data_IF_879926956946
#
_entry.id   IF_879926956946
#
_cell.length_a   1.000
_cell.length_b   1.000
_cell.length_c   1.000
_cell.angle_alpha   90.00
_cell.angle_beta   90.00
_cell.angle_gamma   90.00
#
_symmetry.space_group_name_H-M   'P 1'
#
loop_
_entity.id
_entity.type
_entity.pdbx_description
1 polymer ?
#
# COMPACT_ATOMS: atom_id res chain seq x y z
N UNK A 1 -15.08 -34.32 7.86
CA UNK A 1 -14.11 -33.87 9.54
C UNK A 1 -12.92 -32.85 8.77
N UNK A 2 -13.27 -31.23 8.16
CA UNK A 2 -12.22 -30.47 7.42
C UNK A 2 -12.45 -29.19 8.11
N UNK A 3 -12.16 -28.50 9.13
CA UNK A 3 -11.66 -27.27 9.75
C UNK A 3 -11.60 -26.51 8.70
N UNK A 4 -12.19 -25.71 8.55
CA UNK A 4 -11.50 -24.51 7.71
C UNK A 4 -11.18 -23.35 8.81
N UNK A 5 -9.47 -23.01 8.65
CA UNK A 5 -9.22 -22.62 9.59
C UNK A 5 -9.08 -20.73 8.62
N UNK A 6 -10.26 -20.15 9.02
CA UNK A 6 -9.76 -19.13 8.30
C UNK A 6 -8.77 -18.08 9.09
N UNK A 7 -7.97 -18.00 8.89
CA UNK A 7 -6.71 -17.02 9.42
C UNK A 7 -7.10 -15.60 9.26
N UNK A 8 -7.74 -15.13 9.91
CA UNK A 8 -8.16 -13.80 10.44
C UNK A 8 -7.01 -13.24 11.31
N UNK A 9 -5.90 -12.31 10.93
CA UNK A 9 -4.80 -11.58 11.26
C UNK A 9 -5.58 -10.33 11.43
N UNK A 10 -6.80 -10.04 12.33
CA UNK A 10 -7.08 -8.66 12.90
C UNK A 10 -5.89 -8.58 13.76
N UNK A 11 -5.14 -7.67 13.17
CA UNK A 11 -3.99 -7.38 14.76
C UNK A 11 -4.59 -5.92 15.36
N UNK A 12 -5.65 -6.10 16.41
CA UNK A 12 -6.31 -5.05 16.99
C UNK A 12 -5.66 -4.46 18.06
N UNK A 13 -5.08 -3.56 17.58
CA UNK A 13 -4.48 -2.49 18.28
C UNK A 13 -5.32 -2.03 19.59
N UNK A 14 -5.65 -2.76 20.53
CA UNK A 14 -6.35 -1.92 21.54
C UNK A 14 -5.96 -0.53 22.10
N UNK A 15 -6.52 0.46 21.36
CA UNK A 15 -6.05 1.81 22.60
C UNK A 15 -7.26 1.96 22.67
N UNK A 16 -7.25 2.66 23.80
CA UNK A 16 -8.22 3.61 24.79
C UNK A 16 -8.50 5.03 24.24
N UNK A 17 -9.51 5.45 23.41
CA UNK A 17 -10.26 6.60 23.38
C UNK A 17 -11.38 6.03 22.23
N UNK A 18 -12.63 6.71 22.68
CA UNK A 18 -13.63 6.57 21.98
C UNK A 18 -13.89 7.17 20.46
N UNK A 19 -12.86 7.00 19.71
CA UNK A 19 -13.15 7.69 17.83
C UNK A 19 -13.41 5.94 17.50
N UNK A 20 -14.72 5.62 17.00
CA UNK A 20 -15.06 4.50 16.01
C UNK A 20 -13.61 4.93 14.67
N UNK A 21 -13.31 4.24 15.03
CA UNK A 21 -12.50 3.95 13.28
C UNK A 21 -13.09 3.08 12.49
N UNK A 22 -13.89 3.23 11.20
CA UNK A 22 -14.34 2.34 10.18
C UNK A 22 -13.19 1.69 9.92
N UNK A 23 -13.01 0.08 9.96
CA UNK A 23 -12.40 -0.90 9.87
C UNK A 23 -12.54 -1.37 8.40
N UNK A 24 -12.35 -0.99 7.14
CA UNK A 24 -12.66 -1.35 5.83
C UNK A 24 -11.87 -2.66 5.91
N UNK A 25 -13.01 -3.53 6.06
CA UNK A 25 -11.81 -5.26 5.62
C UNK A 25 -12.63 -5.66 4.43
N UNK A 26 -11.65 -5.50 3.78
CA UNK A 26 -11.69 -6.27 2.06
C UNK A 26 -11.17 -7.70 1.86
N UNK A 27 -12.39 -8.25 1.81
CA UNK A 27 -11.90 -9.95 1.54
C UNK A 27 -11.64 -10.18 0.02
N UNK A 28 -10.76 -9.65 -0.34
CA UNK A 28 -9.58 -9.97 -1.73
C UNK A 28 -10.10 -11.62 -2.30
N UNK A 29 -10.24 -11.77 -3.61
CA UNK A 29 -10.34 -13.11 -3.49
C UNK A 29 -8.90 -13.69 -3.90
N UNK A 30 -8.42 -15.07 -3.12
CA UNK A 30 -7.32 -15.66 -3.30
C UNK A 30 -6.81 -16.02 -4.53
N UNK A 31 -6.02 -14.84 -5.05
CA UNK A 31 -4.90 -14.53 -6.35
C UNK A 31 -3.81 -15.53 -6.17
N UNK A 32 -3.79 -16.43 -6.59
CA UNK A 32 -3.01 -17.49 -7.43
C UNK A 32 -1.69 -17.14 -7.95
N UNK A 33 -0.44 -16.10 -7.14
CA UNK A 33 0.45 -15.77 -8.43
C UNK A 33 1.74 -15.83 -7.44
N UNK A 34 2.51 -16.44 -7.74
CA UNK A 34 4.21 -16.58 -6.82
C UNK A 34 5.56 -15.72 -7.37
N UNK A 35 5.14 -14.37 -6.69
CA UNK A 35 6.31 -13.13 -6.84
C UNK A 35 7.81 -14.10 -6.92
N UNK A 36 7.98 -14.76 -6.11
CA UNK A 36 9.75 -15.25 -5.35
C UNK A 36 9.91 -16.79 -6.36
N UNK A 37 8.88 -16.74 -7.38
CA UNK A 37 9.15 -18.10 -8.11
C UNK A 37 8.89 -17.32 -9.70
N UNK A 38 7.96 -16.77 -9.95
CA UNK A 38 7.98 -16.14 -11.28
C UNK A 38 9.22 -14.70 -11.53
N UNK A 39 9.98 -15.25 -12.42
CA UNK A 39 10.92 -13.88 -12.74
C UNK A 39 10.61 -13.64 -14.47
N UNK A 40 9.61 -13.66 -14.99
CA UNK A 40 9.54 -13.58 -16.12
C UNK A 40 9.47 -12.09 -16.57
N UNK A 41 8.74 -11.20 -15.48
CA UNK A 41 8.24 -9.89 -15.23
C UNK A 41 9.75 -8.79 -15.26
N UNK A 42 10.83 -9.60 -14.42
CA UNK A 42 11.83 -9.06 -14.84
C UNK A 42 12.57 -9.56 -15.67
N UNK A 43 12.97 -10.71 -16.59
CA UNK A 43 13.47 -11.35 -17.60
C UNK A 43 13.07 -11.08 -19.12
N UNK A 44 11.75 -10.91 -19.06
CA UNK A 44 11.58 -10.75 -20.32
C UNK A 44 11.01 -8.86 -20.72
N UNK A 45 11.81 -8.34 -21.61
CA UNK A 45 11.89 -6.65 -21.72
C UNK A 45 10.38 -6.91 -22.14
N UNK A 46 9.51 -5.59 -21.85
CA UNK A 46 8.26 -4.82 -22.34
C UNK A 46 7.51 -5.92 -22.50
N UNK A 47 7.39 -7.10 -21.05
CA UNK A 47 6.47 -7.43 -20.81
C UNK A 47 5.46 -6.88 -19.80
N UNK A 48 5.92 -6.19 -19.06
CA UNK A 48 5.32 -5.38 -18.11
C UNK A 48 4.55 -4.30 -18.67
N UNK A 49 5.25 -3.55 -19.85
CA UNK A 49 4.19 -2.49 -20.91
C UNK A 49 2.97 -2.93 -21.52
N UNK A 50 3.46 -4.39 -21.49
CA UNK A 50 2.53 -5.00 -22.48
C UNK A 50 0.77 -5.54 -21.50
N UNK A 51 1.69 -5.87 -20.57
CA UNK A 51 0.39 -6.19 -19.16
C UNK A 51 0.13 -5.20 -18.97
N UNK A 52 0.49 -3.85 -18.35
CA UNK A 52 -0.10 -2.63 -18.26
C UNK A 52 -0.73 -1.75 -19.29
N UNK A 53 -0.39 -1.80 -20.58
CA UNK A 53 -1.47 -1.55 -21.92
C UNK A 53 -3.01 -2.43 -21.92
N UNK A 54 -2.80 -3.75 -21.64
CA UNK A 54 -4.17 -4.54 -21.51
C UNK A 54 -5.03 -4.26 -20.22
N UNK A 55 -4.96 -3.99 -19.02
CA UNK A 55 -5.14 -3.40 -17.82
C UNK A 55 -5.69 -2.22 -18.22
N UNK A 56 -5.25 -1.24 -18.51
CA UNK A 56 -5.69 0.14 -19.51
C UNK A 56 -7.28 -0.10 -20.71
N UNK A 57 -6.62 -0.93 -20.96
CA UNK A 57 -7.48 -1.41 -22.10
C UNK A 57 -8.89 -1.57 -20.88
N UNK A 58 -9.09 -2.58 -20.14
CA UNK A 58 -10.13 -3.19 -18.92
C UNK A 58 -10.35 -2.27 -18.50
N UNK A 59 -9.49 -1.21 -18.00
CA UNK A 59 -10.03 -0.30 -16.81
C UNK A 59 -11.08 0.40 -17.91
N UNK A 60 -10.48 0.75 -18.97
CA UNK A 60 -11.42 1.84 -19.74
C UNK A 60 -13.16 1.51 -20.21
N UNK A 61 -13.09 0.31 -20.06
CA UNK A 61 -14.52 -1.16 -20.18
C UNK A 61 -15.20 -1.07 -19.31
N UNK A 62 -14.55 -1.06 -18.17
CA UNK A 62 -15.00 -0.94 -16.77
C UNK A 62 -15.97 0.13 -16.28
N UNK A 63 -17.36 0.43 -15.79
CA UNK A 63 -17.76 0.87 -15.58
C UNK A 63 -17.34 1.64 -14.00
N UNK A 64 -17.10 3.06 -13.97
CA UNK A 64 -16.29 3.46 -12.42
C UNK A 64 -18.04 3.11 -11.53
N UNK A 65 -17.76 2.04 -10.32
CA UNK A 65 -18.24 1.32 -9.73
C UNK A 65 -18.34 2.30 -7.93
N UNK A 66 -19.38 3.06 -7.84
CA UNK A 66 -19.23 3.80 -6.98
C UNK A 66 -19.33 2.58 -5.38
N UNK A 67 -17.75 2.24 -4.89
CA UNK A 67 -17.55 1.31 -4.27
C UNK A 67 -17.65 1.65 -2.57
N UNK A 68 -18.41 1.07 -2.12
CA UNK A 68 -19.45 1.23 -0.54
C UNK A 68 -17.81 0.77 0.12
N UNK A 69 -16.91 0.31 -0.41
CA UNK A 69 -15.63 0.32 0.68
C UNK A 69 -14.54 1.86 1.01
N UNK A 70 -15.36 2.86 -0.36
CA UNK A 70 -14.64 4.06 -0.07
C UNK A 70 -14.62 4.60 1.09
N UNK A 71 -13.91 5.32 1.58
CA UNK A 71 -15.10 6.33 2.69
C UNK A 71 -15.62 7.42 1.62
N UNK A 72 -16.93 8.34 2.19
CA UNK A 72 -17.45 9.00 1.89
C UNK A 72 -16.70 10.32 1.76
N UNK A 73 -16.71 11.50 0.83
CA UNK A 73 -16.17 12.34 0.77
C UNK A 73 -16.13 13.07 2.00
N UNK A 74 -15.24 13.29 2.67
CA UNK A 74 -14.50 14.06 3.68
C UNK A 74 -15.56 15.75 4.22
N UNK A 75 -16.25 15.83 4.75
CA UNK A 75 -16.49 17.08 4.63
C UNK A 75 -16.09 17.61 6.06
N UNK A 76 -15.05 18.69 5.80
CA UNK A 76 -14.37 19.23 6.48
C UNK A 76 -15.16 20.18 7.28
N UNK A 77 -14.61 20.51 8.44
CA UNK A 77 -15.24 21.15 9.52
C UNK A 77 -16.93 21.68 9.13
N UNK A 78 -17.59 20.43 9.37
CA UNK A 78 -18.96 20.81 9.81
C UNK A 78 -19.40 21.40 10.56
N UNK A 79 -18.79 21.15 12.08
CA UNK A 79 -18.89 21.71 13.09
C UNK A 79 -18.35 23.23 13.39
N UNK A 80 -17.91 23.46 12.78
CA UNK A 80 -17.23 25.06 12.70
C UNK A 80 -17.26 25.99 11.28
N UNK A 81 -18.25 26.70 10.96
CA UNK A 81 -18.62 27.40 9.60
C UNK A 81 -17.58 28.23 9.50
N UNK A 82 -16.75 28.99 10.86
CA UNK A 82 -15.53 29.74 10.54
C UNK A 82 -14.39 28.95 9.87
N UNK A 83 -14.22 27.92 9.76
CA UNK A 83 -12.62 27.62 9.68
C UNK A 83 -12.80 27.09 8.42
N UNK A 84 -14.07 26.75 8.06
CA UNK A 84 -14.62 26.14 6.48
C UNK A 84 -14.38 27.48 5.69
N UNK A 85 -14.53 28.41 6.44
CA UNK A 85 -14.52 29.79 5.44
C UNK A 85 -12.99 30.25 5.12
N UNK A 86 -12.21 29.97 6.17
CA UNK A 86 -10.53 30.04 5.98
C UNK A 86 -10.07 29.04 5.09
N UNK A 87 -10.38 27.78 4.89
CA UNK A 87 -10.13 26.99 3.93
C UNK A 87 -10.66 27.41 2.41
N UNK A 88 -11.84 28.07 2.33
CA UNK A 88 -12.14 28.71 0.93
C UNK A 88 -11.36 29.66 0.42
N UNK A 89 -11.59 30.54 1.46
CA UNK A 89 -10.48 31.66 1.57
C UNK A 89 -8.73 31.40 0.90
N UNK A 90 -8.53 30.35 1.88
CA UNK A 90 -6.93 30.29 1.53
C UNK A 90 -6.89 29.45 -0.08
N UNK A 91 -7.80 28.47 -0.22
CA UNK A 91 -7.97 28.19 -1.48
C UNK A 91 -8.42 29.19 -2.79
N UNK A 92 -8.77 30.33 -2.41
CA UNK A 92 -8.77 31.10 -3.31
C UNK A 92 -7.51 32.35 -3.45
N UNK A 93 -6.53 31.47 -2.31
CA UNK A 93 -5.24 32.67 -2.25
C UNK A 93 -5.23 33.70 -1.93
N UNK A 94 -6.27 34.06 -1.09
CA UNK A 94 -6.30 35.54 -0.54
C UNK A 94 -5.38 35.30 0.96
N UNK A 95 -4.65 36.26 1.22
CA UNK A 95 -3.47 36.66 2.24
C UNK A 95 -4.42 36.92 3.70
N UNK A 96 -3.87 36.02 4.41
CA UNK A 96 -4.54 36.42 6.36
C UNK A 96 -3.94 37.63 6.25
N UNK A 97 -4.90 38.59 7.12
CA UNK A 97 -5.05 40.29 7.76
C UNK A 97 -4.12 39.33 9.40
N UNK A 98 -2.90 40.06 8.75
CA UNK A 98 -1.66 39.69 9.80
C UNK A 98 -1.65 39.97 10.92
N UNK A 99 -1.31 39.66 11.98
CA UNK A 99 -1.79 39.98 13.49
C UNK A 99 -1.15 41.52 13.61
N UNK A 100 -1.94 42.26 14.50
CA UNK A 100 -1.12 43.65 14.68
C UNK A 100 0.30 43.09 15.43
N UNK A 101 1.11 43.92 15.27
CA UNK A 101 2.28 43.67 15.26
C UNK A 101 2.32 45.23 16.30
N UNK A 102 1.76 46.07 15.90
CA UNK A 102 1.74 47.50 17.02
C UNK A 102 1.23 47.38 17.92
N UNK A 103 0.66 46.29 18.31
CA UNK A 103 0.01 45.78 19.93
C UNK A 103 1.55 45.36 20.61
N UNK A 104 2.17 45.10 20.29
CA UNK A 104 3.88 44.39 21.32
C UNK A 104 4.64 45.67 20.92
N UNK A 105 4.19 46.91 20.86
CA UNK A 105 5.21 47.67 20.44
C UNK A 105 4.29 48.97 21.76
N UNK A 106 5.41 49.63 21.64
CA UNK A 106 4.72 51.39 22.72
C UNK A 106 4.80 52.49 21.40
N UNK A 107 4.34 52.44 20.23
CA UNK A 107 4.59 53.66 19.44
C UNK A 107 4.25 54.89 19.92
N UNK A 108 4.53 56.09 20.15
CA UNK A 108 4.21 57.25 20.15
C UNK A 108 2.95 57.66 19.39
N UNK A 109 2.07 58.30 19.81
CA UNK A 109 0.93 58.40 18.48
C UNK A 109 1.68 59.66 17.44
N UNK A 110 0.97 58.98 16.14
CA UNK A 110 1.73 59.74 14.94
C UNK A 110 1.49 61.11 15.16
N UNK A 111 0.36 61.52 15.36
CA UNK A 111 0.47 63.13 15.24
C UNK A 111 1.10 63.54 16.20
N UNK A 112 1.93 62.86 17.48
CA UNK A 112 2.84 63.16 18.26
C UNK A 112 2.04 64.51 19.87
N UNK A 113 2.92 65.77 19.83
CA UNK A 113 1.87 66.69 20.35
C UNK A 113 0.29 67.14 19.91
N UNK A 114 0.35 66.59 18.35
CA UNK A 114 -1.02 67.45 18.15
C UNK A 114 -2.48 65.91 17.96
N UNK A 115 -2.04 65.20 18.36
CA UNK A 115 -2.75 64.05 18.58
C UNK A 115 -3.99 64.28 19.65
N UNK A 116 -4.91 63.63 19.07
CA UNK A 116 -6.79 63.61 19.41
C UNK A 116 -6.25 63.20 21.13
N UNK A 117 -6.65 63.21 22.05
CA UNK A 117 -6.98 62.79 24.03
C UNK A 117 -7.02 61.19 23.55
N UNK A 118 -8.08 60.97 23.04
CA UNK A 118 -8.01 59.20 22.49
C UNK A 118 -7.26 58.40 22.01
N UNK A 119 -6.21 59.29 21.11
CA UNK A 119 -5.30 58.53 20.81
C UNK A 119 -4.07 58.29 21.74
N UNK A 120 -3.99 59.48 22.32
CA UNK A 120 -3.32 59.32 23.95
C UNK A 120 -3.54 58.57 24.84
N UNK A 121 -5.19 58.27 25.55
CA UNK A 121 -5.54 57.27 26.34
C UNK A 121 -5.16 55.92 25.68
N UNK A 122 -5.18 55.67 24.27
CA UNK A 122 -5.09 54.45 23.83
C UNK A 122 -4.00 53.96 23.83
N UNK A 123 -2.99 54.71 23.78
CA UNK A 123 -0.98 54.83 23.89
C UNK A 123 -1.11 54.35 25.23
N UNK A 124 -1.68 55.17 25.64
CA UNK A 124 -1.61 54.96 27.71
C UNK A 124 -2.03 53.33 28.46
N UNK A 125 -3.19 52.86 27.85
CA UNK A 125 -3.69 51.75 27.68
C UNK A 125 -2.96 50.75 27.64
N UNK A 126 -2.44 50.84 26.43
CA UNK A 126 -1.49 50.01 25.41
C UNK A 126 -0.01 49.91 26.62
N UNK A 127 0.53 50.61 27.18
CA UNK A 127 1.44 50.76 27.56
C UNK A 127 1.17 49.99 29.06
N UNK A 128 0.28 50.25 29.64
CA UNK A 128 -0.22 49.66 30.94
C UNK A 128 -0.17 47.99 30.75
N UNK A 129 -1.19 47.85 29.81
CA UNK A 129 -1.36 46.40 29.45
C UNK A 129 0.46 45.73 28.89
N UNK A 130 1.19 46.31 28.56
CA UNK A 130 2.69 45.89 28.41
C UNK A 130 3.28 45.84 29.54
N UNK A 131 3.23 46.47 30.44
CA UNK A 131 3.85 46.75 32.14
C UNK A 131 3.09 45.32 32.52
N UNK A 132 1.99 44.81 32.48
CA UNK A 132 1.07 43.93 33.16
C UNK A 132 2.14 42.50 32.66
N UNK A 133 2.02 42.61 31.19
CA UNK A 133 2.66 41.20 30.50
C UNK A 133 4.27 41.43 30.77
N UNK A 134 4.87 42.49 30.97
CA UNK A 134 6.56 42.17 31.38
C UNK A 134 6.55 41.80 32.61
N UNK A 135 5.85 42.06 33.79
CA UNK A 135 5.90 41.56 34.98
C UNK A 135 5.45 39.94 34.74
N UNK A 136 4.01 39.32 33.92
CA UNK A 136 4.00 37.91 33.91
C UNK A 136 4.87 37.49 33.00
N UNK A 137 5.60 37.88 32.41
CA UNK A 137 7.29 37.25 31.58
C UNK A 137 7.81 37.59 32.78
N UNK A 138 8.10 38.02 33.80
CA UNK A 138 8.92 37.76 34.65
C UNK A 138 8.81 37.05 35.40
N UNK A 139 8.07 36.65 36.25
CA UNK A 139 7.62 35.64 36.75
C UNK A 139 7.83 34.17 35.82
N UNK A 140 7.36 34.25 34.58
CA UNK A 140 7.53 32.96 34.26
C UNK A 140 9.09 32.83 34.25
N UNK A 141 9.85 34.00 33.90
CA UNK A 141 11.23 33.69 33.63
C UNK A 141 11.61 32.90 34.87
N UNK A 142 11.02 34.02 36.01
CA UNK A 142 11.64 33.40 37.48
C UNK A 142 11.74 31.33 37.80
N UNK A 143 10.58 31.02 37.08
CA UNK A 143 9.78 29.63 37.16
C UNK A 143 10.59 29.10 36.13
N UNK A 144 11.15 29.84 35.02
CA UNK A 144 12.29 28.77 33.85
C UNK A 144 13.38 28.66 34.57
N UNK A 145 13.66 29.89 35.50
CA UNK A 145 15.09 29.92 35.32
C UNK A 145 15.28 28.95 37.09
N UNK A 146 14.02 28.68 37.97
CA UNK A 146 14.18 27.90 39.08
C UNK A 146 13.98 25.94 38.63
N UNK A 147 13.22 25.87 37.65
CA UNK A 147 13.00 24.45 37.44
C UNK A 147 13.00 24.41 36.03
N UNK A 148 13.12 24.57 35.12
CA UNK A 148 13.36 24.86 33.42
C UNK A 148 14.44 23.67 33.16
N UNK A 149 15.83 24.31 33.54
CA UNK A 149 16.73 22.88 33.64
C UNK A 149 16.52 21.61 33.74
N UNK A 150 15.61 21.51 34.57
CA UNK A 150 15.67 20.33 35.59
C UNK A 150 14.14 19.10 34.72
N UNK A 151 13.25 20.30 34.34
CA UNK A 151 12.36 20.00 33.70
C UNK A 151 12.71 19.29 32.42
N UNK A 152 13.45 20.15 31.42
CA UNK A 152 13.70 19.78 30.68
C UNK A 152 14.67 18.91 30.16
N UNK A 153 15.28 18.58 31.53
CA UNK A 153 16.41 16.56 31.57
C UNK A 153 15.41 15.56 31.60
N UNK A 154 14.75 15.74 32.07
CA UNK A 154 13.26 14.77 32.43
C UNK A 154 12.56 14.49 31.22
N UNK A 155 12.46 15.67 30.35
CA UNK A 155 11.57 15.68 29.15
C UNK A 155 12.71 14.83 28.06
N UNK A 156 13.67 15.20 28.21
CA UNK A 156 14.73 15.01 27.29
C UNK A 156 14.74 13.31 27.87
N UNK A 157 14.75 12.55 29.37
CA UNK A 157 14.67 10.86 28.94
C UNK A 157 13.57 10.74 29.05
N UNK A 158 12.40 11.37 28.96
CA UNK A 158 11.48 10.71 28.56
C UNK A 158 10.83 10.54 27.00
N UNK A 159 11.49 11.66 26.41
CA UNK A 159 11.62 11.20 24.98
C UNK A 159 12.64 10.22 24.51
N UNK A 160 13.98 10.00 25.13
CA UNK A 160 14.51 9.27 24.74
C UNK A 160 13.83 7.74 24.79
N UNK A 161 13.15 7.78 26.47
CA UNK A 161 12.78 6.49 26.50
C UNK A 161 11.31 6.16 25.15
N UNK A 162 10.94 6.93 24.92
CA UNK A 162 9.84 6.95 23.63
C UNK A 162 10.22 6.44 22.56
N UNK A 163 11.88 7.04 22.35
CA UNK A 163 12.40 6.85 21.20
C UNK A 163 12.89 5.03 20.94
N UNK A 164 13.30 4.92 22.02
CA UNK A 164 13.64 3.06 22.14
C UNK A 164 11.94 2.35 22.26
N UNK A 165 11.47 3.21 22.88
CA UNK A 165 10.03 2.18 22.29
C UNK A 165 9.72 1.85 21.42
N UNK A 166 9.94 3.27 20.66
CA UNK A 166 9.41 3.37 19.06
C UNK A 166 9.86 2.18 17.96
N UNK A 167 11.80 2.29 18.23
CA UNK A 167 12.89 1.60 17.91
C UNK A 167 12.79 -0.22 17.91
N UNK A 168 12.66 -0.41 19.34
CA UNK A 168 11.62 -1.83 19.35
C UNK A 168 10.50 -2.36 19.37
N UNK A 169 9.85 -1.78 18.71
CA UNK A 169 8.36 -1.65 18.21
C UNK A 169 8.91 -1.61 16.33
N UNK A 170 9.72 -0.82 15.92
CA UNK A 170 9.96 -1.07 14.28
C UNK A 170 11.05 -2.26 14.34
N UNK A 171 11.22 -2.62 14.97
CA UNK A 171 12.22 -3.79 14.68
C UNK A 171 11.89 -5.38 15.13
N UNK A 172 10.38 -5.67 16.09
CA UNK A 172 9.68 -6.10 16.06
C UNK A 172 9.05 -6.25 14.97
N UNK A 173 8.19 -5.39 14.62
CA UNK A 173 7.75 -5.08 13.36
C UNK A 173 8.78 -5.90 11.68
N UNK A 174 9.73 -5.64 11.95
CA UNK A 174 10.45 -6.04 10.63
C UNK A 174 11.12 -7.48 10.65
N UNK A 175 11.50 -7.78 11.89
CA UNK A 175 11.17 -9.09 12.60
C UNK A 175 10.19 -10.03 11.84
N UNK A 176 8.65 -9.65 12.43
CA UNK A 176 7.79 -10.49 11.70
C UNK A 176 7.62 -10.42 9.88
N UNK A 177 8.13 -9.24 9.47
CA UNK A 177 7.51 -8.87 8.36
C UNK A 177 8.52 -10.03 7.79
N UNK A 178 10.04 -10.40 8.21
CA UNK A 178 11.25 -10.65 7.29
C UNK A 178 10.93 -12.38 7.95
N UNK A 179 10.09 -12.93 8.84
CA UNK A 179 9.37 -13.94 8.90
C UNK A 179 9.00 -14.53 7.93
N UNK A 180 7.81 -13.56 8.10
CA UNK A 180 6.78 -13.81 6.77
C UNK A 180 7.44 -14.02 5.82
N UNK A 181 8.11 -13.09 5.18
CA UNK A 181 8.63 -13.12 3.86
C UNK A 181 9.36 -14.37 3.70
N UNK A 182 10.46 -14.84 4.60
CA UNK A 182 10.48 -15.80 4.55
C UNK A 182 10.18 -17.27 4.63
N UNK A 183 8.66 -17.22 4.87
CA UNK A 183 7.48 -18.13 4.98
C UNK A 183 7.08 -18.21 3.95
N UNK A 184 6.77 -17.06 3.17
CA UNK A 184 6.02 -16.90 1.69
C UNK A 184 6.98 -17.84 0.56
N UNK A 185 8.31 -17.40 1.05
CA UNK A 185 9.42 -17.62 -0.05
C UNK A 185 9.32 -18.98 -0.12
N UNK A 186 9.55 -19.96 1.05
CA UNK A 186 9.69 -21.26 1.22
C UNK A 186 8.46 -22.04 0.50
N UNK A 187 7.31 -21.28 0.54
CA UNK A 187 5.96 -21.74 0.60
C UNK A 187 5.82 -22.23 -1.51
N UNK A 188 6.10 -20.73 -2.14
CA UNK A 188 6.46 -20.29 -3.43
C UNK A 188 7.17 -20.90 -4.04
N UNK A 189 8.33 -21.22 -3.75
CA UNK A 189 9.59 -22.32 -4.10
C UNK A 189 9.21 -23.57 -4.16
N UNK A 190 8.48 -24.04 -2.97
CA UNK A 190 7.93 -25.46 -3.35
C UNK A 190 7.26 -25.86 -3.85
N UNK A 191 5.98 -24.46 -4.20
CA UNK A 191 5.09 -24.93 -4.69
C UNK A 191 5.28 -24.87 -6.78
N UNK A 192 6.56 -23.55 -6.72
CA UNK A 192 6.91 -23.82 -8.00
C UNK A 192 7.81 -24.66 -8.39
N UNK A 193 8.56 -25.62 -7.65
CA UNK A 193 9.19 -26.88 -8.08
C UNK A 193 8.06 -28.07 -8.41
N UNK A 194 7.30 -27.96 -7.23
CA UNK A 194 5.59 -28.91 -7.66
C UNK A 194 5.41 -28.86 -9.43
N UNK A 195 5.24 -27.56 -9.83
CA UNK A 195 4.53 -26.92 -11.19
C UNK A 195 5.57 -27.37 -12.25
N UNK A 196 6.48 -27.35 -12.09
CA UNK A 196 7.92 -27.46 -12.95
C UNK A 196 7.75 -29.05 -13.24
N UNK A 197 8.00 -29.93 -12.00
CA UNK A 197 7.32 -31.16 -12.45
C UNK A 197 6.66 -31.77 -13.06
N UNK A 198 5.26 -30.87 -12.38
CA UNK A 198 4.04 -31.07 -13.13
C UNK A 198 4.37 -30.82 -15.06
N UNK A 199 4.54 -30.00 -15.08
CA UNK A 199 5.11 -29.33 -16.14
C UNK A 199 5.90 -30.39 -17.28
N UNK A 200 6.82 -30.65 -16.69
CA UNK A 200 7.71 -31.42 -17.06
C UNK A 200 7.00 -33.01 -17.28
N UNK A 201 6.48 -33.41 -16.19
CA UNK A 201 5.48 -35.05 -16.52
C UNK A 201 4.73 -34.97 -17.68
N UNK A 202 3.89 -33.57 -17.87
CA UNK A 202 2.76 -33.35 -18.64
C UNK A 202 3.55 -32.93 -20.45
N UNK A 203 4.88 -32.50 -20.84
CA UNK A 203 5.59 -32.53 -21.98
C UNK A 203 6.05 -34.06 -22.25
N UNK A 204 6.35 -34.89 -21.31
CA UNK A 204 6.89 -36.22 -21.55
C UNK A 204 5.66 -36.74 -21.69
N UNK A 205 4.33 -37.09 -21.48
CA UNK A 205 3.24 -37.52 -21.59
C UNK A 205 2.42 -36.84 -23.17
N UNK A 206 2.63 -36.14 -23.66
CA UNK A 206 2.20 -35.14 -25.10
C UNK A 206 3.71 -35.96 -25.97
N UNK A 207 4.77 -35.99 -25.31
CA UNK A 207 5.57 -36.67 -26.48
C UNK A 207 5.45 -38.10 -26.47
N UNK A 208 5.17 -38.92 -25.68
CA UNK A 208 4.94 -40.23 -25.74
C UNK A 208 3.88 -40.39 -26.33
N UNK A 209 2.74 -39.63 -25.99
CA UNK A 209 1.46 -39.30 -26.94
C UNK A 209 2.14 -39.91 -28.53
N UNK A 210 2.69 -39.15 -28.90
CA UNK A 210 2.69 -38.82 -30.18
C UNK A 210 3.68 -39.36 -30.91
N UNK A 211 4.89 -40.41 -30.09
CA UNK A 211 5.54 -41.02 -30.45
C UNK A 211 4.69 -42.44 -30.71
N UNK A 212 3.93 -42.38 -29.37
CA UNK A 212 2.80 -43.80 -29.73
C UNK A 212 2.15 -43.71 -30.79
N UNK A 213 1.58 -42.33 -31.40
CA UNK A 213 0.78 -42.13 -32.18
C UNK A 213 1.39 -42.78 -33.76
N UNK A 214 2.56 -41.77 -33.81
CA UNK A 214 3.69 -42.10 -34.49
C UNK A 214 3.55 -43.60 -35.07
N UNK A 215 4.25 -44.28 -34.09
CA UNK A 215 4.34 -45.82 -33.83
C UNK A 215 3.20 -46.73 -34.34
N UNK A 216 1.73 -46.32 -33.90
CA UNK A 216 0.68 -47.16 -34.81
C UNK A 216 0.85 -46.91 -36.05
N UNK A 217 1.07 -45.51 -36.72
CA UNK A 217 0.87 -45.52 -37.89
C UNK A 217 1.53 -46.20 -38.76
N UNK A 218 3.13 -46.47 -38.28
CA UNK A 218 4.16 -46.89 -38.79
C UNK A 218 3.74 -48.58 -39.14
N UNK A 219 3.00 -48.91 -38.07
CA UNK A 219 3.06 -50.37 -38.01
C UNK A 219 1.18 -51.00 -38.52
N UNK A 220 1.16 -50.08 -39.10
CA UNK A 220 -0.26 -49.76 -40.02
C UNK A 220 0.20 -50.08 -40.99
N UNK A 221 1.11 -49.12 -41.41
CA UNK A 221 1.87 -49.03 -42.80
C UNK A 221 2.47 -50.49 -42.54
N UNK A 222 3.22 -50.77 -42.34
CA UNK A 222 4.12 -52.23 -42.14
C UNK A 222 2.69 -53.36 -42.82
N UNK A 223 1.70 -53.60 -41.76
CA UNK A 223 0.62 -54.51 -41.36
C UNK A 223 0.44 -54.29 -43.18
N UNK A 224 -0.30 -53.30 -43.62
CA UNK A 224 -0.61 -53.00 -45.08
C UNK A 224 0.34 -52.89 -46.33
N UNK A 225 1.29 -53.04 -46.14
CA UNK A 225 2.32 -53.60 -46.91
C UNK A 225 2.92 -55.42 -47.03
N UNK A 226 2.63 -56.06 -45.79
CA UNK A 226 2.25 -57.31 -45.73
C UNK A 226 1.73 -57.76 -46.07
N UNK A 227 0.15 -57.60 -45.90
CA UNK A 227 -0.73 -58.06 -46.58
C UNK A 227 -1.02 -57.66 -48.00
N UNK A 228 -0.48 -57.00 -48.49
CA UNK A 228 -0.62 -56.38 -49.75
C UNK A 228 0.70 -57.83 -50.63
N UNK A 229 1.99 -57.90 -49.90
CA UNK A 229 2.74 -58.86 -50.16
C UNK A 229 2.26 -60.81 -50.11
N UNK A 230 1.05 -60.35 -49.15
CA UNK A 230 0.92 -61.88 -49.42
C UNK A 230 -0.42 -62.24 -50.45
N UNK A 231 -1.02 -61.56 -50.52
CA UNK A 231 -2.11 -61.47 -51.26
C UNK A 231 -1.16 -61.46 -52.93
N UNK A 232 -0.11 -60.84 -53.02
CA UNK A 232 0.54 -61.25 -54.35
C UNK A 232 1.27 -62.68 -54.26
N UNK A 233 1.66 -63.52 -53.37
CA UNK A 233 2.41 -64.82 -53.05
C UNK A 233 0.89 -65.56 -53.37
N UNK A 234 -0.33 -65.06 -52.89
CA UNK A 234 -1.18 -66.10 -52.91
C UNK A 234 -1.84 -66.01 -54.33
N UNK A 235 -1.64 -65.13 -55.02
CA UNK A 235 -2.05 -64.93 -56.71
C UNK A 235 -1.02 -65.73 -57.24
N UNK A 236 0.03 -65.67 -57.03
CA UNK A 236 1.13 -66.62 -57.92
C UNK A 236 0.97 -68.12 -57.53
N UNK A 237 0.76 -68.51 -56.56
CA UNK A 237 0.34 -69.80 -55.76
C UNK A 237 -0.80 -70.64 -56.55
N UNK A 238 -1.70 -69.48 -56.65
CA UNK A 238 -2.70 -69.92 -57.31
C UNK A 238 -2.97 -70.09 -58.71
N UNK A 239 -1.84 -69.10 -59.53
CA UNK A 239 -1.24 -69.32 -61.01
C UNK A 239 -0.58 -70.39 -61.19
N UNK A 240 0.15 -71.07 -60.20
CA UNK A 240 0.93 -72.43 -59.76
C UNK A 240 -0.09 -73.47 -60.44
N UNK A 241 -1.32 -73.68 -59.30
CA UNK A 241 -1.55 -74.81 -59.14
C UNK A 241 -2.70 -74.56 -60.24
N UNK A 242 -2.61 -73.90 -61.24
CA UNK A 242 -3.42 -73.89 -62.83
C UNK A 242 -2.68 -74.32 -63.91
N UNK A 243 -1.52 -74.66 -63.26
CA UNK A 243 -0.18 -75.21 -64.82
C UNK A 243 0.05 -76.46 -64.40
#
# INVERSE_FOLDING_TARGET
MSSSVAFSSALQLRQANGSSYHSYTSDLPLNDALPYFDREIETQPGLQSRVEREIQNELGKTPKVDDSRLPPPLEVFQSRPELLAEVERAGKGEPLKAIDTLRFQLPAPQAGLKASEEEWTKAVDNAATQLMHQEGRLTNLELLKRYGANHWRLHNFQQEAFAKQYEQATEALLAQTTTLNRKRRQEQTTAGETISALERKWTELISRGLQLEVANISAEHEIQALQLEEQKLMEQLAQMEQE
#
